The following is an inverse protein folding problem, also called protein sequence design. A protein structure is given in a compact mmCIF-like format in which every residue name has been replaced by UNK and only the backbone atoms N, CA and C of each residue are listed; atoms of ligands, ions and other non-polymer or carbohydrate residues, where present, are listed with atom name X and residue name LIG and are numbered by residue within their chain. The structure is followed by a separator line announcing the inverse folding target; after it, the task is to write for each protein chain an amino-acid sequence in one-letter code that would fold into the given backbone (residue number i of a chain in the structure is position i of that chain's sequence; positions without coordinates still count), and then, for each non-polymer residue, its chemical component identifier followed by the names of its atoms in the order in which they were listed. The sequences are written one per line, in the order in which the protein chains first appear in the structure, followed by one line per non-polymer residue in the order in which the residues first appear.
data_IF_217188170558
#
_entry.id   IF_217188170558
#
_cell.length_a   1.000
_cell.length_b   1.000
_cell.length_c   1.000
_cell.angle_alpha   90.00
_cell.angle_beta   90.00
_cell.angle_gamma   90.00
#
_symmetry.space_group_name_H-M   'P 1'
#
loop_
_entity.id
_entity.type
_entity.pdbx_description
1 polymer ?
#
# COMPACT_ATOMS: atom_id res chain seq x y z
N UNK A 1 -6.50 -11.41 0.19
CA UNK A 1 -5.54 -11.16 1.60
C UNK A 1 -4.90 -9.52 1.10
N UNK A 2 -4.38 -8.74 2.30
CA UNK A 2 -3.75 -7.69 1.73
C UNK A 2 -3.02 -7.64 0.82
N UNK A 3 -2.01 -8.74 0.44
CA UNK A 3 -1.41 -8.68 -0.72
C UNK A 3 -1.73 -8.60 -2.11
N UNK A 4 -2.69 -9.53 -2.13
CA UNK A 4 -3.69 -9.26 -3.46
C UNK A 4 -4.55 -7.84 -3.39
N UNK A 5 -4.96 -7.89 -2.49
CA UNK A 5 -5.59 -6.32 -2.43
C UNK A 5 -4.83 -5.28 -2.80
N UNK A 6 -3.62 -4.84 -2.45
CA UNK A 6 -2.50 -3.69 -2.51
C UNK A 6 -2.44 -4.21 -4.00
N UNK A 7 -1.95 -5.40 -4.64
CA UNK A 7 -1.67 -5.60 -6.30
C UNK A 7 -2.76 -4.95 -7.12
N UNK A 8 -3.93 -5.40 -6.72
CA UNK A 8 -4.72 -4.78 -7.56
C UNK A 8 -4.87 -3.37 -7.75
N UNK A 9 -4.87 -3.18 -6.56
CA UNK A 9 -4.63 -1.49 -6.31
C UNK A 9 -3.96 -0.71 -7.14
N UNK A 10 -2.42 -1.12 -7.04
CA UNK A 10 -1.16 -0.78 -7.66
C UNK A 10 -1.19 -0.90 -9.09
N UNK A 11 -1.77 -2.12 -9.64
CA UNK A 11 -2.29 -2.28 -10.56
C UNK A 11 -2.79 -0.83 -11.62
N UNK A 12 -4.02 -0.70 -10.96
CA UNK A 12 -4.93 -0.07 -11.53
C UNK A 12 -4.17 1.38 -11.01
N UNK A 13 -3.91 1.57 -10.16
CA UNK A 13 -2.95 3.40 -9.96
C UNK A 13 -2.18 3.63 -11.05
N UNK A 14 -1.11 2.18 -11.53
CA UNK A 14 0.01 2.43 -12.66
C UNK A 14 -0.60 1.80 -14.35
N UNK A 15 -2.05 1.55 -14.33
CA UNK A 15 -2.30 0.71 -15.32
C UNK A 15 -1.43 -0.26 -15.78
N UNK A 16 -1.15 -0.78 -15.16
CA UNK A 16 -0.42 -2.57 -15.95
C UNK A 16 -0.40 -3.52 -15.12
N UNK A 17 0.02 -4.42 -15.75
CA UNK A 17 -0.61 -5.96 -14.94
C UNK A 17 1.31 -5.80 -13.91
N UNK A 18 1.19 -6.33 -12.76
CA UNK A 18 2.17 -6.54 -11.61
C UNK A 18 2.37 -7.84 -11.42
N UNK A 19 2.31 -8.89 -12.73
CA UNK A 19 2.54 -10.75 -12.24
C UNK A 19 3.68 -10.63 -11.49
N UNK A 20 4.91 -10.17 -11.36
CA UNK A 20 6.04 -10.40 -10.20
C UNK A 20 6.29 -9.47 -8.95
N UNK A 21 4.61 -9.06 -9.03
CA UNK A 21 4.66 -8.56 -7.69
C UNK A 21 5.36 -9.37 -6.41
N UNK A 22 6.16 -8.79 -5.58
CA UNK A 22 6.57 -10.00 -4.56
C UNK A 22 6.67 -9.30 -3.01
N UNK A 23 6.66 -9.28 -1.88
CA UNK A 23 6.95 -8.82 -0.83
C UNK A 23 7.83 -8.03 -0.66
N UNK A 24 9.27 -8.08 -1.57
CA UNK A 24 10.73 -7.68 -1.20
C UNK A 24 10.52 -6.64 -2.62
N UNK A 25 9.38 -6.65 -3.44
CA UNK A 25 9.24 -5.48 -4.46
C UNK A 25 9.23 -4.25 -3.58
N UNK A 26 10.26 -3.22 -4.51
CA UNK A 26 9.94 -1.72 -3.75
C UNK A 26 9.06 -0.96 -4.95
N UNK A 27 8.48 -0.06 -4.09
CA UNK A 27 7.72 1.08 -4.97
C UNK A 27 8.44 1.87 -6.05
N UNK A 28 9.61 2.20 -5.29
CA UNK A 28 10.33 3.33 -6.35
C UNK A 28 10.87 2.58 -7.07
N UNK A 29 11.85 1.89 -7.02
CA UNK A 29 13.06 1.30 -7.53
C UNK A 29 12.50 0.02 -8.43
N UNK A 30 11.72 -0.53 -7.90
CA UNK A 30 11.13 -1.86 -8.64
C UNK A 30 10.12 -1.59 -9.54
N UNK A 31 9.34 -0.51 -9.45
CA UNK A 31 7.39 -0.09 -10.14
C UNK A 31 7.66 1.05 -10.68
N UNK A 32 8.89 1.88 -10.04
CA UNK A 32 8.92 2.78 -10.42
C UNK A 32 7.50 4.11 -10.30
N UNK A 33 7.14 3.68 -9.15
CA UNK A 33 6.29 4.76 -8.65
C UNK A 33 6.78 6.26 -8.22
N UNK A 34 6.44 7.15 -8.64
CA UNK A 34 6.61 8.28 -8.17
C UNK A 34 5.25 8.88 -6.99
N UNK A 35 6.10 10.37 -6.64
CA UNK A 35 5.35 10.85 -5.69
C UNK A 35 3.71 10.72 -5.74
N UNK A 36 3.70 11.62 -6.79
CA UNK A 36 1.58 11.64 -7.02
C UNK A 36 1.34 9.94 -6.98
N UNK A 37 1.78 8.92 -7.62
CA UNK A 37 1.55 7.36 -7.61
C UNK A 37 1.45 7.15 -6.19
N UNK A 38 2.33 7.46 -5.90
CA UNK A 38 2.12 6.65 -4.40
C UNK A 38 1.03 7.26 -3.54
N UNK A 39 1.10 8.12 -3.45
CA UNK A 39 -0.33 9.07 -2.58
C UNK A 39 -1.43 8.78 -3.18
N UNK A 40 -1.80 8.35 -4.78
CA UNK A 40 -3.08 7.99 -4.95
C UNK A 40 -3.04 6.30 -4.73
N UNK A 41 -2.07 5.58 -4.47
CA UNK A 41 -1.73 4.42 -3.92
C UNK A 41 -2.63 4.21 -2.05
N UNK A 42 -1.87 5.42 -1.51
CA UNK A 42 -2.58 5.72 0.24
C UNK A 42 -3.95 5.94 -0.11
N UNK A 43 -3.96 6.83 -1.08
CA UNK A 43 -5.79 6.98 -0.67
C UNK A 43 -6.49 5.96 -1.22
N UNK A 44 -6.38 5.13 -1.79
CA UNK A 44 -7.27 4.38 -2.42
C UNK A 44 -7.31 3.14 -1.07
N UNK A 45 -6.28 2.64 -0.60
CA UNK A 45 -5.77 1.84 0.04
C UNK A 45 -6.60 2.12 1.45
N UNK A 46 -6.25 3.94 2.02
CA UNK A 46 -7.33 4.37 2.60
C UNK A 46 -8.87 4.22 2.54
N UNK A 47 -8.86 4.36 1.71
CA UNK A 47 -10.73 4.07 0.89
C UNK A 47 -11.07 2.51 0.89
N UNK A 48 -10.28 1.82 0.65
CA UNK A 48 -10.20 0.39 0.08
C UNK A 48 -10.67 -0.12 2.05
N UNK A 49 -9.72 0.58 2.87
CA UNK A 49 -10.09 -0.44 3.99
C UNK A 49 -10.70 0.41 4.84
N UNK A 50 -11.23 1.40 4.94
CA UNK A 50 -11.37 2.81 5.90
C UNK A 50 -10.64 3.24 6.63
N UNK A 51 -9.59 3.63 6.74
CA UNK A 51 -8.74 3.72 7.34
C UNK A 51 -7.85 4.80 7.26
N UNK A 52 -6.49 5.43 8.19
CA UNK A 52 -5.89 6.54 7.81
C UNK A 52 -5.24 6.15 7.74
N UNK A 53 -3.61 7.12 6.94
CA UNK A 53 -2.51 6.10 7.28
C UNK A 53 -1.51 7.75 7.33
N UNK A 54 -0.57 7.61 8.54
CA UNK A 54 -0.22 8.73 9.05
C UNK A 54 1.03 9.06 8.07
N UNK A 55 1.07 10.31 7.82
CA UNK A 55 2.71 10.60 7.38
C UNK A 55 3.95 9.79 7.74
N UNK A 56 3.92 9.45 8.73
CA UNK A 56 5.00 8.98 9.70
C UNK A 56 5.01 7.87 9.15
N UNK A 57 3.76 6.86 9.02
CA UNK A 57 3.71 6.07 8.80
C UNK A 57 4.10 5.66 7.02
N UNK A 58 3.30 6.73 6.11
CA UNK A 58 3.91 6.15 5.20
C UNK A 58 5.25 6.29 4.44
N UNK A 59 6.10 7.44 5.14
CA UNK A 59 7.63 7.49 5.38
C UNK A 59 8.12 6.14 5.43
N UNK A 60 7.69 5.32 5.61
CA UNK A 60 8.10 3.63 6.20
C UNK A 60 7.99 2.80 5.53
N UNK A 61 7.09 3.04 4.19
CA UNK A 61 6.59 2.65 2.89
C UNK A 61 7.67 2.69 2.17
N UNK A 62 8.06 1.21 2.34
CA UNK A 62 9.40 0.94 0.84
C UNK A 62 9.11 -0.18 0.52
N UNK A 63 8.80 -1.03 0.51
CA UNK A 63 8.41 -2.55 0.18
C UNK A 63 6.97 -2.81 0.37
N UNK A 64 6.35 -3.97 -0.04
CA UNK A 64 4.85 -4.39 -0.44
C UNK A 64 5.18 -4.96 0.65
N UNK A 65 5.90 -5.42 1.38
CA UNK A 65 5.63 -6.05 2.40
C UNK A 65 5.69 -4.86 3.82
N UNK A 66 6.41 -3.45 4.03
CA UNK A 66 5.90 -2.99 4.42
C UNK A 66 4.70 -2.41 4.25
N UNK A 67 4.24 -2.03 2.95
CA UNK A 67 2.85 -2.02 2.96
C UNK A 67 1.90 -2.27 3.84
N UNK A 68 1.87 -4.17 3.73
CA UNK A 68 1.19 -4.76 4.20
C UNK A 68 1.21 -4.78 5.44
N UNK A 69 2.33 -4.86 5.68
CA UNK A 69 2.36 -4.52 7.82
C UNK A 69 2.04 -3.41 8.29
N UNK A 70 1.92 -2.10 7.69
CA UNK A 70 1.14 -0.79 7.68
C UNK A 70 -0.27 -1.15 7.81
N UNK A 71 -0.94 -1.84 6.41
CA UNK A 71 -2.21 -2.12 6.69
C UNK A 71 -2.99 -2.60 7.84
N UNK A 72 -1.89 -4.12 8.01
CA UNK A 72 -2.43 -4.77 9.49
C UNK A 72 -2.22 -4.13 10.46
N UNK A 73 -1.31 -3.32 10.86
CA UNK A 73 -1.28 -2.68 11.91
C UNK A 73 -2.46 -1.40 12.56
N UNK A 74 -2.47 -0.85 11.15
CA UNK A 74 -3.44 0.62 11.30
C UNK A 74 -5.28 0.07 11.50
N UNK A 75 -5.51 -1.39 10.66
CA UNK A 75 -6.36 -2.03 10.67
C UNK A 75 -6.82 -2.99 12.03
N UNK A 76 -5.54 -3.16 12.47
CA UNK A 76 -6.05 -4.03 14.07
C UNK A 76 -6.29 -3.07 14.60
N UNK A 77 -5.64 -1.81 14.73
CA UNK A 77 -6.00 -0.54 16.14
C UNK A 77 -6.94 -0.12 16.00
N UNK A 78 -7.89 0.20 14.21
CA UNK A 78 -8.59 0.70 14.17
C UNK A 78 -9.94 -0.48 14.68
N UNK A 79 -9.74 -1.24 14.62
CA UNK A 79 -10.75 -3.07 15.08
C UNK A 79 -10.77 -2.45 16.51
N UNK A 80 -9.63 -2.43 17.16
CA UNK A 80 -9.20 -2.55 18.95
C UNK A 80 -10.15 -1.19 19.22
N UNK A 81 -9.71 -0.06 18.62
CA UNK A 81 -10.67 0.89 19.01
C UNK A 81 -12.00 1.30 19.33
N UNK A 82 -12.75 0.27 19.03
CA UNK A 82 -14.27 0.49 18.13
C UNK A 82 -14.60 0.11 20.19
#
# INVERSE_FOLDING_TARGET
MELEMLKTIIEKTLGRNMDAITEKTTFVDDLGVDSLDFFQILIDLEETYDIHIDAEDAEEIVTISDAVETLRRVTKGRRNGK
#
